data_IF_445480720201
#
_entry.id   IF_445480720201
#
_cell.length_a   1.000
_cell.length_b   1.000
_cell.length_c   1.000
_cell.angle_alpha   90.00
_cell.angle_beta   90.00
_cell.angle_gamma   90.00
#
_symmetry.space_group_name_H-M   'P 1'
#
loop_
_entity.id
_entity.type
_entity.pdbx_description
1 polymer ?
#
# COMPACT_ATOMS: atom_id res chain seq x y z
N UNK A 1 -24.49 7.99 0.21
CA UNK A 1 -23.39 8.02 0.53
C UNK A 1 -22.71 7.65 0.99
N UNK A 2 -22.20 8.26 0.46
CA UNK A 2 -20.91 7.40 0.27
C UNK A 2 -20.83 7.37 2.25
N UNK A 3 -21.02 6.49 2.38
CA UNK A 3 -20.94 6.58 4.06
C UNK A 3 -20.20 5.15 3.98
N UNK A 4 -19.55 6.22 5.12
CA UNK A 4 -18.33 5.16 5.41
C UNK A 4 -18.39 4.27 5.97
N UNK A 5 -18.39 3.22 6.34
CA UNK A 5 -18.46 2.15 7.36
C UNK A 5 -18.47 2.23 8.52
N UNK A 6 -19.28 1.57 9.03
CA UNK A 6 -19.54 1.93 10.60
C UNK A 6 -18.68 1.63 11.47
N UNK A 7 -17.81 0.85 10.94
CA UNK A 7 -16.74 -0.52 11.50
C UNK A 7 -15.53 0.14 10.88
N UNK A 8 -15.20 1.10 10.79
CA UNK A 8 -13.59 1.52 9.81
C UNK A 8 -12.66 0.70 10.55
N UNK A 9 -12.21 0.28 11.46
CA UNK A 9 -11.09 -0.83 11.74
C UNK A 9 -11.72 -1.83 11.13
N UNK A 10 -12.56 -2.62 10.83
CA UNK A 10 -12.69 -3.72 10.54
C UNK A 10 -11.82 -3.46 8.70
N UNK A 11 -12.63 -2.26 8.22
CA UNK A 11 -11.95 -2.22 6.82
C UNK A 11 -11.15 -2.24 6.88
N UNK A 12 -9.77 -1.30 7.76
CA UNK A 12 -8.69 -0.85 7.45
C UNK A 12 -7.88 -2.58 7.90
N UNK A 13 -8.26 -3.38 8.50
CA UNK A 13 -7.83 -4.89 9.14
C UNK A 13 -7.53 -5.46 7.62
N UNK A 14 -8.90 -5.25 6.68
CA UNK A 14 -8.83 -5.48 5.56
C UNK A 14 -7.97 -5.28 4.46
N UNK A 15 -7.69 -4.20 4.83
CA UNK A 15 -6.99 -3.43 3.50
C UNK A 15 -5.54 -3.88 4.41
N UNK A 16 -5.27 -4.09 5.15
CA UNK A 16 -4.01 -3.97 5.80
C UNK A 16 -3.39 -5.63 5.24
N UNK A 17 -4.24 -6.86 5.93
CA UNK A 17 -4.27 -7.85 5.18
C UNK A 17 -4.29 -8.26 3.73
N UNK A 18 -4.66 -7.61 3.16
CA UNK A 18 -4.68 -7.34 1.43
C UNK A 18 -3.15 -7.43 1.76
N UNK A 19 -2.74 -5.66 1.98
CA UNK A 19 -1.67 -5.50 1.39
C UNK A 19 -0.46 -6.24 2.19
N UNK A 20 -0.74 -7.11 2.85
CA UNK A 20 0.49 -7.99 3.42
C UNK A 20 0.49 -9.30 2.48
N UNK A 21 -0.97 -10.12 2.04
CA UNK A 21 -0.75 -10.61 0.57
C UNK A 21 -0.31 -10.08 -0.31
N UNK A 22 -0.19 -8.63 -1.23
CA UNK A 22 0.55 -8.29 -2.23
C UNK A 22 2.41 -8.20 -1.57
N UNK A 23 2.43 -8.10 -0.13
CA UNK A 23 3.91 -8.14 -0.24
C UNK A 23 4.37 -9.16 -0.53
N UNK A 24 3.58 -10.72 -0.04
CA UNK A 24 4.38 -11.51 0.24
C UNK A 24 4.13 -12.26 -0.71
N UNK A 25 3.24 -12.17 -1.81
CA UNK A 25 3.50 -12.48 -3.68
C UNK A 25 4.22 -11.72 -4.16
N UNK A 26 4.58 -10.73 -3.51
CA UNK A 26 5.69 -9.79 -4.56
C UNK A 26 7.23 -10.52 -3.82
N UNK A 27 6.94 -10.42 -3.04
CA UNK A 27 8.43 -11.48 -1.87
C UNK A 27 9.08 -12.68 -2.68
N UNK A 28 7.54 -13.37 -2.87
CA UNK A 28 8.00 -14.74 -3.70
C UNK A 28 8.00 -14.20 -5.14
N UNK A 29 7.87 -14.18 -5.83
CA UNK A 29 7.69 -13.54 -7.40
C UNK A 29 8.78 -12.75 -8.14
N UNK A 30 9.57 -11.70 -6.89
CA UNK A 30 10.80 -10.42 -7.43
C UNK A 30 11.91 -10.79 -7.01
N UNK A 31 12.94 -11.10 -7.61
CA UNK A 31 14.34 -11.54 -6.97
C UNK A 31 14.63 -10.17 -6.00
N UNK A 32 14.20 -9.07 -6.60
CA UNK A 32 14.89 -7.79 -5.92
C UNK A 32 13.64 -7.17 -5.49
N UNK A 33 14.20 -5.98 -4.31
CA UNK A 33 13.02 -5.31 -4.02
C UNK A 33 12.47 -4.22 -4.67
N UNK A 34 13.45 -3.95 -5.11
CA UNK A 34 13.05 -2.50 -6.54
C UNK A 34 12.64 -2.74 -7.40
N UNK A 35 12.35 -4.63 -7.56
CA UNK A 35 11.57 -4.85 -9.16
C UNK A 35 10.01 -5.02 -8.43
N UNK A 36 10.08 -5.46 -7.37
CA UNK A 36 8.63 -5.55 -6.61
C UNK A 36 7.89 -3.95 -6.53
N UNK A 37 8.84 -3.24 -5.78
CA UNK A 37 8.07 -1.54 -5.47
C UNK A 37 8.40 -0.84 -6.85
N UNK A 38 8.72 -1.28 -8.42
CA UNK A 38 8.98 -0.39 -9.60
C UNK A 38 7.14 -1.25 -10.13
N UNK A 39 7.18 -2.66 -9.98
CA UNK A 39 6.20 -3.20 -10.03
C UNK A 39 4.96 -2.78 -9.77
N UNK A 40 4.62 -2.62 -8.48
CA UNK A 40 3.55 -2.36 -7.88
C UNK A 40 3.32 -0.70 -8.07
N UNK A 41 4.39 0.34 -8.19
CA UNK A 41 4.04 1.32 -8.74
C UNK A 41 3.23 2.07 -10.05
N UNK A 42 3.45 1.03 -11.06
CA UNK A 42 3.12 0.76 -12.31
C UNK A 42 1.67 0.25 -12.43
N UNK A 43 1.73 -0.66 -11.60
CA UNK A 43 0.24 -1.14 -11.43
C UNK A 43 -0.64 -0.33 -11.01
N UNK A 44 -0.36 0.57 -9.96
CA UNK A 44 -1.31 1.52 -9.12
C UNK A 44 -1.54 2.51 -10.05
N UNK A 45 -0.47 2.97 -11.12
CA UNK A 45 -0.93 4.15 -11.66
C UNK A 45 -1.82 3.49 -12.78
N UNK A 46 -1.60 2.34 -13.18
CA UNK A 46 -2.71 1.52 -14.52
C UNK A 46 -4.17 1.79 -13.13
N UNK A 47 -3.89 1.07 -12.21
CA UNK A 47 -5.60 0.95 -11.92
C UNK A 47 -6.36 2.65 -11.39
N UNK A 48 -5.69 3.44 -11.31
CA UNK A 48 -6.00 4.43 -11.20
C UNK A 48 -5.91 5.23 -12.09
N UNK A 49 -5.34 4.96 -13.25
CA UNK A 49 -6.18 6.06 -14.69
C UNK A 49 -7.40 5.19 -14.89
N UNK A 50 -7.39 3.78 -14.73
CA UNK A 50 -8.72 2.75 -15.32
C UNK A 50 -9.95 3.42 -14.71
N UNK A 51 -9.86 4.24 -12.81
CA UNK A 51 -10.81 3.87 -12.50
C UNK A 51 -11.35 6.05 -12.10
N UNK A 52 -10.32 6.15 -13.38
CA UNK A 52 -10.46 8.05 -13.49
C UNK A 52 -10.46 8.50 -12.15
N UNK A 53 -9.06 7.99 -11.55
CA UNK A 53 -8.82 8.85 -10.53
C UNK A 53 -7.89 9.82 -10.64
N UNK A 54 -8.22 11.28 -10.36
CA UNK A 54 -7.32 12.49 -10.18
C UNK A 54 -5.55 11.83 -10.10
N UNK A 55 -4.58 11.92 -10.56
CA UNK A 55 -3.44 11.97 -10.41
C UNK A 55 -3.43 12.70 -8.75
N UNK A 56 -3.71 14.08 -8.62
CA UNK A 56 -3.35 14.25 -7.19
C UNK A 56 -3.65 13.51 -6.18
N UNK A 57 -5.08 13.16 -6.36
CA UNK A 57 -6.07 12.07 -5.36
C UNK A 57 -4.48 10.92 -4.82
N UNK A 58 -4.27 9.99 -6.34
CA UNK A 58 -2.95 9.15 -5.88
C UNK A 58 -2.23 9.63 -5.45
N UNK A 59 -1.35 10.72 -5.76
CA UNK A 59 -0.63 11.05 -4.90
C UNK A 59 -0.31 11.72 -3.81
N UNK A 60 -2.02 12.01 -3.33
CA UNK A 60 -1.92 12.30 -2.08
C UNK A 60 -1.81 11.09 -0.90
N UNK A 61 -3.02 9.95 -1.39
CA UNK A 61 -3.18 8.70 -0.83
C UNK A 61 -1.66 7.94 -0.63
N UNK A 62 -0.83 8.28 -1.92
CA UNK A 62 0.71 7.43 -1.50
C UNK A 62 1.18 7.91 -0.50
N UNK A 63 1.53 9.11 -0.72
CA UNK A 63 1.72 9.80 0.85
C UNK A 63 1.70 9.73 2.00
N UNK A 64 0.19 9.38 2.00
CA UNK A 64 -0.51 9.15 3.48
C UNK A 64 -0.27 7.49 3.68
N UNK A 65 0.47 6.67 2.67
CA UNK A 65 0.36 5.10 3.08
C UNK A 65 1.85 5.40 3.20
N UNK A 66 2.53 6.14 2.63
CA UNK A 66 4.29 6.20 3.31
C UNK A 66 4.46 6.83 4.13
N UNK A 67 3.35 7.61 4.76
CA UNK A 67 4.00 8.27 6.23
C UNK A 67 3.34 7.16 7.45
N UNK A 68 3.07 6.55 6.75
CA UNK A 68 2.50 5.29 8.13
C UNK A 68 2.91 4.47 7.68
N UNK A 69 3.70 4.24 6.91
CA UNK A 69 4.64 2.69 6.43
C UNK A 69 6.21 2.92 7.51
N UNK A 70 6.19 4.54 7.30
CA UNK A 70 7.59 5.31 8.25
C UNK A 70 7.25 4.77 9.58
N UNK A 71 5.87 5.55 9.79
CA UNK A 71 5.78 5.46 11.23
C UNK A 71 6.04 4.25 12.22
N UNK A 72 5.30 2.77 11.25
CA UNK A 72 4.96 1.29 11.39
C UNK A 72 6.87 1.09 11.36
N UNK A 73 7.45 1.82 10.41
CA UNK A 73 9.28 0.94 10.72
C UNK A 73 9.97 1.96 11.77
N UNK A 74 9.56 3.00 12.13
CA UNK A 74 9.70 3.29 13.40
C UNK A 74 9.73 2.49 14.38
N UNK A 75 8.55 2.59 14.83
CA UNK A 75 7.75 1.97 16.17
C UNK A 75 8.08 0.19 16.60
N UNK A 76 8.69 -0.30 15.02
CA UNK A 76 9.04 -1.67 15.81
C UNK A 76 10.21 -1.89 15.66
N UNK A 77 10.91 -0.87 14.85
CA UNK A 77 12.45 -0.42 14.78
C UNK A 77 12.85 -0.82 13.23
N UNK A 78 13.90 -1.39 13.47
CA UNK A 78 14.82 -2.34 12.33
C UNK A 78 14.80 -3.51 11.13
N UNK A 79 13.47 -3.80 11.83
CA UNK A 79 13.01 -5.09 10.63
C UNK A 79 13.65 -5.82 10.06
N UNK A 80 14.42 -5.31 9.31
CA UNK A 80 15.44 -5.94 8.73
C UNK A 80 16.52 -6.35 9.02
N UNK A 81 16.80 -5.57 9.94
CA UNK A 81 18.04 -5.96 9.99
C UNK A 81 18.60 -7.14 10.68
N UNK A 82 17.96 -8.19 9.85
CA UNK A 82 18.50 -9.45 10.47
C UNK A 82 18.50 -9.70 9.52
#
# INVERSE_FOLDING_TARGET
MGKLPDKPDKQIEEIMDNAQTLLNFCGNTFAKPSEAWYACLVSSAILTAELDVPVEVFLEGFEHAYKDAVKAKAKTGPSYDH
#
